data_IF_994761193597
#
_entry.id   IF_994761193597
#
_cell.length_a   1.000
_cell.length_b   1.000
_cell.length_c   1.000
_cell.angle_alpha   90.00
_cell.angle_beta   90.00
_cell.angle_gamma   90.00
#
_symmetry.space_group_name_H-M   'P 1'
#
loop_
_entity.id
_entity.type
_entity.pdbx_description
1 polymer ?
#
# COMPACT_ATOMS: atom_id res chain seq x y z
N UNK A 1 21.88 9.91 -15.29
CA UNK A 1 21.41 8.97 -13.83
C UNK A 1 20.27 9.06 -13.59
N UNK A 2 19.21 8.09 -14.44
CA UNK A 2 17.76 8.35 -13.79
C UNK A 2 16.56 6.65 -13.44
N UNK A 3 17.97 6.12 -13.36
CA UNK A 3 17.27 4.35 -13.50
C UNK A 3 16.57 4.42 -11.60
N UNK A 4 17.57 5.21 -10.66
CA UNK A 4 16.51 4.31 -9.41
C UNK A 4 15.18 4.77 -9.29
N UNK A 5 15.39 6.06 -9.79
CA UNK A 5 13.34 6.58 -9.12
C UNK A 5 12.39 5.86 -9.97
N UNK A 6 12.75 5.27 -11.58
CA UNK A 6 11.85 4.48 -11.99
C UNK A 6 11.53 2.89 -11.60
N UNK A 7 12.45 2.24 -10.83
CA UNK A 7 12.16 1.06 -9.64
C UNK A 7 11.87 1.06 -8.50
N UNK A 8 11.85 2.19 -8.14
CA UNK A 8 10.97 2.92 -6.75
C UNK A 8 9.35 3.25 -6.92
N UNK A 9 9.67 3.54 -7.92
CA UNK A 9 7.67 3.59 -8.36
C UNK A 9 7.44 2.42 -8.76
N UNK A 10 7.98 1.61 -9.21
CA UNK A 10 7.44 0.12 -9.88
C UNK A 10 6.91 -0.50 -8.54
N UNK A 11 7.85 -0.69 -7.48
CA UNK A 11 7.89 -1.17 -6.18
C UNK A 11 6.62 -0.60 -5.48
N UNK A 12 6.67 1.01 -5.53
CA UNK A 12 5.46 1.31 -4.70
C UNK A 12 4.09 0.69 -5.56
N UNK A 13 4.11 1.22 -7.26
CA UNK A 13 2.42 0.36 -7.24
C UNK A 13 2.65 -0.86 -7.34
N UNK A 14 2.95 -1.75 -7.11
CA UNK A 14 3.02 -3.02 -6.83
C UNK A 14 3.01 -3.46 -5.56
N UNK A 15 3.49 -2.47 -4.54
CA UNK A 15 2.97 -3.15 -3.27
C UNK A 15 1.34 -2.41 -3.14
N UNK A 16 1.04 -1.06 -3.49
CA UNK A 16 -0.08 -0.48 -3.41
C UNK A 16 -1.22 -1.93 -4.03
N UNK A 17 -1.00 -2.70 -5.38
CA UNK A 17 -1.42 -3.55 -6.09
C UNK A 17 -2.09 -4.54 -5.12
N UNK A 18 -0.93 -5.34 -4.38
CA UNK A 18 -0.63 -6.64 -3.17
C UNK A 18 -2.00 -6.15 -2.27
N UNK A 19 -1.64 -5.02 -1.54
CA UNK A 19 -2.54 -4.77 -0.74
C UNK A 19 -3.96 -4.30 -0.88
N UNK A 20 -4.21 -3.74 -1.84
CA UNK A 20 -5.64 -3.11 -2.30
C UNK A 20 -6.00 -4.08 -2.92
N UNK A 21 -5.83 -5.20 -3.74
CA UNK A 21 -6.08 -5.97 -4.58
C UNK A 21 -6.41 -7.38 -3.51
N UNK A 22 -5.84 -7.99 -2.67
CA UNK A 22 -5.73 -8.35 -1.45
C UNK A 22 -7.06 -8.62 -0.73
N UNK A 23 -7.57 -7.37 -0.67
CA UNK A 23 -9.08 -6.70 -0.18
C UNK A 23 -10.30 -6.74 -0.88
N UNK A 24 -9.51 -6.57 -2.40
CA UNK A 24 -10.42 -6.40 -3.10
C UNK A 24 -11.19 -5.21 -3.86
N UNK A 25 -10.26 -3.92 -3.77
CA UNK A 25 -10.28 -2.56 -4.23
C UNK A 25 -9.34 -3.05 -5.46
N UNK A 26 -10.08 -2.48 -6.47
CA UNK A 26 -9.83 -2.57 -7.76
C UNK A 26 -8.46 -2.12 -8.63
N UNK A 27 -8.37 -1.76 -9.64
CA UNK A 27 -7.50 -0.69 -9.90
C UNK A 27 -7.92 0.79 -10.23
N UNK A 28 -7.23 1.47 -9.88
CA UNK A 28 -7.28 3.15 -9.43
C UNK A 28 -7.52 3.34 -8.10
N UNK A 29 -7.44 2.97 -7.31
CA UNK A 29 -7.14 2.83 -5.78
C UNK A 29 -5.36 3.17 -5.51
N UNK A 30 -5.06 3.73 -4.52
CA UNK A 30 -3.92 4.31 -4.19
C UNK A 30 -3.93 4.40 -2.66
N UNK A 31 -3.04 3.99 -1.41
CA UNK A 31 -2.99 4.33 -0.15
C UNK A 31 -2.38 5.67 0.22
N UNK A 32 -3.08 6.20 0.87
CA UNK A 32 -2.81 7.19 1.29
C UNK A 32 -2.29 7.39 2.80
N UNK A 33 -3.28 6.36 3.53
CA UNK A 33 -2.42 6.47 4.52
C UNK A 33 -2.38 4.85 5.23
N UNK A 34 -1.56 4.08 6.01
CA UNK A 34 -0.93 2.57 5.94
C UNK A 34 -1.00 3.02 7.62
N UNK A 35 -1.82 1.83 8.32
CA UNK A 35 -1.57 1.74 9.76
C UNK A 35 -0.99 0.36 9.89
N UNK A 36 0.33 -0.23 10.65
CA UNK A 36 0.32 -2.03 10.63
C UNK A 36 0.29 -2.08 12.37
N UNK A 37 -0.58 -2.83 12.90
CA UNK A 37 -0.25 -3.85 14.08
C UNK A 37 0.39 -5.44 13.59
N UNK A 38 0.48 -5.84 15.00
CA UNK A 38 1.19 -7.33 14.63
C UNK A 38 0.51 -8.81 14.28
N UNK A 39 -0.92 -8.29 13.92
CA UNK A 39 -1.90 -9.70 13.46
C UNK A 39 -2.86 -8.63 12.30
N UNK A 40 -2.85 -7.43 12.43
CA UNK A 40 -3.54 -7.10 11.33
C UNK A 40 -3.32 -5.44 10.98
N UNK A 41 -3.73 -5.43 9.33
CA UNK A 41 -2.99 -3.96 8.74
C UNK A 41 -4.40 -2.90 8.39
N UNK A 42 -4.41 -1.32 8.58
CA UNK A 42 -5.81 -0.93 8.07
C UNK A 42 -5.02 0.76 7.72
N UNK A 43 -5.91 1.33 6.70
CA UNK A 43 -5.37 2.23 6.36
C UNK A 43 -6.95 3.21 5.49
N UNK A 44 -6.46 4.05 5.05
CA UNK A 44 -7.17 5.18 4.05
C UNK A 44 -6.86 4.90 2.41
N UNK A 45 -7.37 4.50 1.84
CA UNK A 45 -6.99 4.44 0.39
C UNK A 45 -7.75 5.57 -0.23
N UNK A 46 -7.52 6.36 -1.56
CA UNK A 46 -8.30 7.04 -2.44
C UNK A 46 -8.47 6.54 -3.75
N UNK A 47 -9.68 6.69 -4.24
CA UNK A 47 -9.79 6.66 -5.83
C UNK A 47 -9.74 7.43 -6.66
N UNK A 48 -9.53 7.20 -8.10
CA UNK A 48 -8.87 8.29 -9.29
C UNK A 48 -9.50 9.24 -9.21
N UNK A 49 -10.90 9.00 -8.56
CA UNK A 49 -12.11 10.32 -8.61
C UNK A 49 -11.66 11.33 -7.64
N UNK A 50 -11.35 10.85 -6.56
CA UNK A 50 -10.70 12.04 -5.67
C UNK A 50 -11.67 11.03 -4.12
N UNK A 51 -12.71 10.46 -4.19
CA UNK A 51 -13.27 9.55 -3.05
C UNK A 51 -12.19 8.75 -2.14
N UNK A 52 -12.14 9.35 -0.65
CA UNK A 52 -11.81 8.05 0.35
C UNK A 52 -12.17 7.18 0.52
N UNK A 53 -11.62 6.07 0.76
CA UNK A 53 -11.99 5.02 1.29
C UNK A 53 -11.07 4.43 2.66
N UNK A 54 -11.78 3.78 3.65
CA UNK A 54 -11.16 2.81 4.22
C UNK A 54 -11.14 1.52 4.09
N UNK A 55 -10.18 1.00 4.63
CA UNK A 55 -9.75 -0.51 4.48
C UNK A 55 -9.15 -1.01 5.76
N UNK A 56 -9.28 -2.01 6.01
CA UNK A 56 -8.52 -3.01 7.58
C UNK A 56 -8.61 -4.64 7.01
N UNK A 57 -7.61 -5.34 7.23
CA UNK A 57 -7.19 -6.57 7.23
C UNK A 57 -8.50 -7.23 7.98
N UNK A 58 -8.64 -8.70 7.49
CA UNK A 58 -9.76 -9.34 8.21
C UNK A 58 -8.65 -10.55 9.10
N UNK A 59 -7.81 -10.58 8.64
CA UNK A 59 -6.29 -11.80 8.59
C UNK A 59 -5.06 -11.54 9.09
N UNK A 60 -4.25 -11.87 9.67
CA UNK A 60 -2.76 -11.35 9.45
C UNK A 60 -1.97 -11.43 8.10
N UNK A 61 -1.22 -10.51 7.65
CA UNK A 61 -0.96 -9.96 6.44
C UNK A 61 0.32 -11.36 6.15
N UNK A 62 0.07 -11.72 5.28
CA UNK A 62 0.98 -12.80 4.48
C UNK A 62 2.33 -11.87 4.18
N UNK A 63 3.57 -13.20 3.88
CA UNK A 63 4.90 -12.24 3.75
C UNK A 63 4.96 -11.24 2.63
N UNK A 64 4.28 -11.58 1.36
CA UNK A 64 3.67 -10.86 0.51
C UNK A 64 3.48 -9.72 0.85
N UNK A 65 2.32 -9.52 1.82
CA UNK A 65 1.79 -8.48 2.22
C UNK A 65 2.37 -7.35 2.99
N UNK A 66 3.42 -7.98 3.95
CA UNK A 66 4.18 -7.91 4.82
C UNK A 66 5.67 -7.05 3.99
N UNK A 67 6.16 -7.62 2.71
CA UNK A 67 6.76 -6.77 2.19
C UNK A 67 6.43 -5.74 1.45
N UNK A 68 5.01 -5.37 0.94
CA UNK A 68 4.21 -4.60 0.52
C UNK A 68 3.65 -3.24 1.45
N UNK A 69 3.90 -3.78 2.93
CA UNK A 69 4.13 -3.16 3.86
C UNK A 69 4.76 -2.71 4.25
N UNK A 70 6.32 -2.80 3.96
CA UNK A 70 7.50 -2.73 4.10
C UNK A 70 7.76 -1.44 3.29
N UNK A 71 7.62 -1.66 1.83
CA UNK A 71 7.81 -0.36 0.93
C UNK A 71 6.96 0.97 1.35
N UNK A 72 5.45 0.38 1.49
CA UNK A 72 4.81 1.49 1.86
C UNK A 72 4.85 2.07 2.66
N UNK A 73 6.03 1.84 4.38
CA UNK A 73 5.99 2.74 5.22
C UNK A 73 7.55 3.38 4.91
N UNK A 74 8.53 2.47 4.38
CA UNK A 74 9.72 3.04 4.23
C UNK A 74 9.75 4.21 3.83
N UNK A 75 8.44 4.64 2.71
CA UNK A 75 8.67 6.07 2.08
C UNK A 75 7.81 7.18 3.01
N UNK A 76 7.46 6.72 4.53
CA UNK A 76 6.97 7.77 5.32
C UNK A 76 8.06 8.49 6.15
N UNK A 77 9.18 7.49 5.81
CA UNK A 77 10.14 8.27 6.88
C UNK A 77 11.27 8.72 6.47
N UNK A 78 11.17 9.46 5.33
CA UNK A 78 12.11 10.34 4.30
C UNK A 78 11.19 11.69 5.00
N UNK A 79 11.28 12.18 5.89
CA UNK A 79 11.03 13.72 6.50
C UNK A 79 12.28 14.29 6.98
#
# INVERSE_FOLDING_TARGET
MTRNTEAFLDQRVRAEDIILGGLGFGEGASIVQLNVAEEFFSGTGRWDDGEEFTFESDAPPTDLELWAIGILLNQTLEK
#
